data_IF_661426805107
#
_entry.id   IF_661426805107
#
_cell.length_a   1.000
_cell.length_b   1.000
_cell.length_c   1.000
_cell.angle_alpha   90.00
_cell.angle_beta   90.00
_cell.angle_gamma   90.00
#
_symmetry.space_group_name_H-M   'P 1'
#
loop_
_entity.id
_entity.type
_entity.pdbx_description
1 polymer ?
#
# COMPACT_ATOMS: atom_id res chain seq x y z
N UNK A 1 -2.81 15.10 -16.49
CA UNK A 1 -3.15 13.93 -17.14
C UNK A 1 -4.58 13.84 -17.27
N UNK A 2 -5.62 14.00 -18.41
CA UNK A 2 -7.43 13.91 -18.01
C UNK A 2 -8.07 12.52 -18.12
N UNK A 3 -7.55 11.45 -18.35
CA UNK A 3 -7.78 10.15 -19.36
C UNK A 3 -7.23 9.08 -18.83
N UNK A 4 -6.21 9.20 -18.32
CA UNK A 4 -5.80 8.28 -17.75
C UNK A 4 -5.80 7.24 -16.83
N UNK A 5 -6.13 5.84 -16.30
CA UNK A 5 -6.13 5.57 -14.61
C UNK A 5 -4.58 5.36 -14.50
N UNK A 6 -4.15 5.83 -13.63
CA UNK A 6 -2.59 5.68 -12.24
C UNK A 6 -2.82 4.58 -11.53
N UNK A 7 -2.24 3.76 -11.62
CA UNK A 7 -2.63 2.36 -10.35
C UNK A 7 -1.02 2.09 -9.80
N UNK A 8 -1.06 2.01 -9.00
CA UNK A 8 0.54 0.77 -8.43
C UNK A 8 0.77 -0.55 -8.84
N UNK A 9 1.92 -0.61 -9.14
CA UNK A 9 1.80 -2.10 -9.28
C UNK A 9 3.08 -2.83 -8.60
N UNK A 10 3.58 -2.75 -7.14
CA UNK A 10 2.42 -2.47 -6.34
C UNK A 10 2.58 -1.83 -4.89
N UNK A 11 1.88 -1.52 -3.98
CA UNK A 11 1.83 -0.87 -2.62
C UNK A 11 2.68 -2.14 -1.80
N UNK A 12 3.21 -2.09 -1.18
CA UNK A 12 4.01 -2.88 -0.82
C UNK A 12 3.60 -2.63 0.61
N UNK A 13 2.10 -3.54 1.06
CA UNK A 13 1.23 -3.06 2.53
C UNK A 13 2.09 -3.71 3.67
N UNK A 14 2.84 -4.63 3.61
CA UNK A 14 3.44 -5.49 4.88
C UNK A 14 4.47 -4.62 5.67
N UNK A 15 5.16 -3.94 4.99
CA UNK A 15 5.84 -3.11 5.48
C UNK A 15 5.22 -1.49 5.47
N UNK A 16 4.35 -1.22 5.55
CA UNK A 16 3.75 0.52 5.36
C UNK A 16 2.91 0.83 6.09
N UNK A 17 2.25 1.82 6.63
CA UNK A 17 1.01 2.48 6.99
C UNK A 17 0.51 2.20 6.30
N UNK A 18 -1.05 1.81 6.83
CA UNK A 18 -2.41 1.60 6.07
C UNK A 18 -2.64 2.75 5.94
N UNK A 19 -3.15 3.23 6.84
CA UNK A 19 -3.92 4.84 7.12
C UNK A 19 -3.51 6.01 6.35
N UNK A 20 -1.53 5.73 5.94
CA UNK A 20 -1.06 6.37 5.61
C UNK A 20 -1.25 6.15 3.87
N UNK A 21 -1.56 5.06 3.21
CA UNK A 21 -1.13 4.84 2.64
C UNK A 21 -2.63 4.62 1.70
N UNK A 22 -4.13 4.75 2.36
CA UNK A 22 -5.39 5.15 2.15
C UNK A 22 -5.41 6.74 2.32
N UNK A 23 -4.49 7.43 3.27
CA UNK A 23 -5.04 9.11 3.33
C UNK A 23 -4.54 9.53 1.41
N UNK A 24 -3.11 8.74 1.44
CA UNK A 24 -2.30 9.29 0.26
C UNK A 24 -2.78 9.15 -1.56
N UNK A 25 -3.99 8.03 -1.39
CA UNK A 25 -4.59 7.65 -2.26
C UNK A 25 -6.27 8.51 -2.39
N UNK A 26 -6.53 8.46 -1.28
CA UNK A 26 -7.84 9.31 -1.30
C UNK A 26 -7.35 10.92 -2.00
N UNK A 27 -6.75 11.25 -1.26
CA UNK A 27 -6.15 12.90 -1.68
C UNK A 27 -5.72 12.28 -3.40
N UNK A 28 -5.45 11.56 -4.05
CA UNK A 28 -4.46 11.45 -5.21
C UNK A 28 -6.53 11.04 -6.03
N UNK A 29 -6.91 10.53 -5.65
CA UNK A 29 -8.56 10.04 -6.15
C UNK A 29 -8.99 11.45 -6.38
N UNK A 30 -9.42 12.25 -5.28
CA UNK A 30 -10.05 13.27 -4.88
C UNK A 30 -9.07 14.43 -6.10
N UNK A 31 -7.92 14.45 -6.19
CA UNK A 31 -7.18 15.49 -7.29
C UNK A 31 -7.66 14.74 -8.25
N UNK A 32 -7.45 13.69 -8.98
CA UNK A 32 -6.89 13.51 -10.17
C UNK A 32 -8.66 12.57 -10.59
N UNK A 33 -9.61 13.01 -10.28
CA UNK A 33 -10.99 12.91 -10.25
C UNK A 33 -11.72 11.39 -10.70
N UNK A 34 -11.34 10.27 -9.44
CA UNK A 34 -11.45 9.21 -9.64
C UNK A 34 -10.69 7.99 -10.40
N UNK A 35 -9.59 8.46 -10.83
CA UNK A 35 -8.58 7.97 -11.46
C UNK A 35 -7.27 7.12 -10.99
N UNK A 36 -7.30 7.48 -9.72
CA UNK A 36 -6.23 7.12 -8.95
C UNK A 36 -6.85 5.32 -8.50
N UNK A 37 -5.76 4.70 -8.44
CA UNK A 37 -6.48 2.78 -7.98
C UNK A 37 -5.06 2.20 -6.88
N UNK A 38 -5.58 1.64 -6.05
CA UNK A 38 -4.48 1.09 -5.45
C UNK A 38 -4.56 -0.53 -5.69
N UNK A 39 -2.84 -0.55 -6.06
CA UNK A 39 -2.82 -2.17 -5.97
C UNK A 39 -2.48 -2.31 -5.12
N UNK A 40 -2.92 -3.01 -3.64
CA UNK A 40 -2.40 -3.56 -2.84
C UNK A 40 -1.15 -4.86 -2.70
N UNK A 41 -0.26 -5.13 -2.36
CA UNK A 41 0.17 -6.27 -1.99
C UNK A 41 1.53 -6.60 -1.20
N UNK A 42 2.51 -7.51 -1.80
CA UNK A 42 3.11 -8.06 -0.69
C UNK A 42 4.94 -7.87 -1.80
N UNK A 43 5.48 -7.31 -0.80
CA UNK A 43 7.40 -7.10 -1.14
C UNK A 43 8.65 -8.27 -1.60
N UNK A 44 8.44 -8.72 -2.35
CA UNK A 44 9.54 -9.59 -2.82
C UNK A 44 10.77 -9.52 -1.84
N UNK A 45 11.00 -8.17 -1.53
CA UNK A 45 12.12 -7.88 -0.85
C UNK A 45 11.77 -7.71 1.06
N UNK A 46 12.48 -8.43 1.48
CA UNK A 46 12.30 -8.77 2.84
C UNK A 46 13.09 -7.90 3.73
N UNK A 47 14.11 -7.11 3.33
CA UNK A 47 15.35 -5.84 3.79
C UNK A 47 14.50 -4.96 4.72
N UNK A 48 12.94 -4.65 4.33
CA UNK A 48 12.17 -3.33 4.39
C UNK A 48 11.34 -3.83 6.49
N UNK A 49 11.00 -4.97 6.30
CA UNK A 49 10.62 -5.43 7.53
C UNK A 49 11.47 -5.01 8.50
N UNK A 50 12.95 -5.50 9.06
CA UNK A 50 13.91 -5.31 10.37
C UNK A 50 13.98 -3.55 10.35
N UNK A 51 13.84 -2.68 9.37
CA UNK A 51 14.19 -1.41 8.87
C UNK A 51 13.20 -0.68 10.08
N UNK A 52 11.44 -1.01 9.46
CA UNK A 52 10.62 -0.33 9.60
C UNK A 52 9.94 -1.42 11.11
N UNK A 53 10.86 -2.13 11.31
CA UNK A 53 10.71 -2.71 13.17
C UNK A 53 9.72 -3.77 13.40
N UNK A 54 9.33 -4.82 11.83
CA UNK A 54 8.74 -5.69 11.89
C UNK A 54 9.29 -6.97 12.00
N UNK A 55 9.00 -8.03 12.24
CA UNK A 55 9.21 -9.41 12.50
C UNK A 55 8.80 -10.07 10.85
N UNK A 56 10.05 -11.07 10.22
CA UNK A 56 10.09 -11.58 9.08
C UNK A 56 8.61 -12.81 9.47
N UNK A 57 8.67 -13.32 10.47
CA UNK A 57 8.02 -14.37 10.64
C UNK A 57 6.70 -13.75 10.57
N UNK A 58 6.17 -12.67 11.12
CA UNK A 58 4.87 -12.02 10.87
C UNK A 58 4.28 -11.46 9.66
N UNK A 59 5.04 -12.26 8.31
CA UNK A 59 4.80 -11.43 7.23
C UNK A 59 3.51 -11.74 6.56
N UNK A 60 2.58 -12.85 6.62
CA UNK A 60 1.52 -13.01 6.44
C UNK A 60 0.45 -12.03 6.97
N UNK A 61 0.52 -12.48 8.03
CA UNK A 61 -0.52 -11.95 9.76
C UNK A 61 -0.62 -10.66 9.05
N UNK A 62 0.72 -9.91 9.18
CA UNK A 62 1.10 -8.40 8.68
C UNK A 62 0.46 -7.98 7.38
N UNK A 63 0.36 -8.81 6.17
CA UNK A 63 -0.42 -8.17 5.32
C UNK A 63 -1.90 -8.72 5.34
N UNK A 64 -2.04 -9.12 5.59
CA UNK A 64 -3.88 -9.35 6.08
C UNK A 64 -4.31 -8.73 7.50
N UNK A 65 -3.91 -8.33 8.26
CA UNK A 65 -4.22 -7.14 9.21
C UNK A 65 -4.17 -6.27 7.94
N UNK A 66 -3.16 -5.40 7.78
CA UNK A 66 -3.04 -4.16 7.43
C UNK A 66 -4.04 -4.16 6.14
N UNK A 67 -4.45 -5.39 5.08
CA UNK A 67 -5.02 -4.74 4.23
C UNK A 67 -6.66 -4.74 4.73
N UNK A 68 -7.11 -5.33 5.80
CA UNK A 68 -8.42 -5.23 6.70
C UNK A 68 -8.48 -3.67 7.19
N UNK A 69 -7.42 -2.92 7.35
CA UNK A 69 -7.66 -1.58 7.48
C UNK A 69 -7.54 -0.69 6.66
N UNK A 70 -8.02 -0.82 5.04
CA UNK A 70 -7.92 -0.56 3.80
C UNK A 70 -9.70 -0.60 3.53
#
# INVERSE_FOLDING_TARGET
TTRIRLTSAVSVLSSDDPVRVFQDFATLDLISGGRAEIMAGRGSFTESFPLFGYDLADYDELFEEKLDLL
#
